data_IF_805791410487
#
_entry.id   IF_805791410487
#
_cell.length_a   1.000
_cell.length_b   1.000
_cell.length_c   1.000
_cell.angle_alpha   90.00
_cell.angle_beta   90.00
_cell.angle_gamma   90.00
#
_symmetry.space_group_name_H-M   'P 1'
#
loop_
_entity.id
_entity.type
_entity.pdbx_description
1 polymer ?
#
# COMPACT_ATOMS: atom_id res chain seq x y z
N UNK A 1 19.81 -10.70 8.47
CA UNK A 1 20.52 -10.07 8.43
C UNK A 1 19.37 -8.90 9.49
N UNK A 2 19.62 -8.36 10.19
CA UNK A 2 18.67 -7.61 10.79
C UNK A 2 18.69 -6.59 10.54
N UNK A 3 17.87 -5.75 9.71
CA UNK A 3 17.82 -4.00 9.17
C UNK A 3 17.05 -3.19 10.32
N UNK A 4 18.27 -2.08 10.66
CA UNK A 4 17.08 -1.15 11.47
C UNK A 4 17.27 0.05 10.76
N UNK A 5 16.17 0.70 10.54
CA UNK A 5 15.93 1.93 10.17
C UNK A 5 16.22 2.93 10.85
N UNK A 6 17.37 4.08 9.90
CA UNK A 6 17.57 5.42 10.77
C UNK A 6 16.52 6.34 11.17
N UNK A 7 15.57 6.12 10.59
CA UNK A 7 14.28 7.12 10.66
C UNK A 7 12.90 5.91 11.09
N UNK A 8 11.91 6.47 11.89
CA UNK A 8 10.65 5.91 11.63
C UNK A 8 9.48 6.60 10.87
N UNK A 9 9.20 5.84 9.95
CA UNK A 9 8.22 6.21 8.81
C UNK A 9 6.88 5.95 9.05
N UNK A 10 6.05 7.44 8.14
CA UNK A 10 4.62 6.97 8.23
C UNK A 10 4.47 6.61 6.72
N UNK A 11 3.77 5.33 6.59
CA UNK A 11 3.78 4.78 5.22
C UNK A 11 2.33 4.45 4.90
N UNK A 12 1.39 5.00 3.96
CA UNK A 12 0.19 4.29 3.36
C UNK A 12 0.82 3.00 2.82
N UNK A 13 0.18 1.90 3.14
CA UNK A 13 0.24 0.81 1.57
C UNK A 13 -0.93 0.62 1.01
N UNK A 14 -0.33 1.11 -0.66
CA UNK A 14 -1.93 0.77 -0.96
C UNK A 14 -2.10 -0.47 -1.81
N UNK A 15 -3.28 -1.24 -1.23
CA UNK A 15 -3.44 -2.34 -1.90
C UNK A 15 -4.94 -2.59 -2.50
N UNK A 16 -5.44 -3.58 -3.08
CA UNK A 16 -6.80 -3.43 -3.61
C UNK A 16 -8.05 -4.19 -2.40
N UNK A 17 -8.70 -3.33 -2.35
CA UNK A 17 -9.95 -3.21 -1.31
C UNK A 17 -10.06 -4.48 -0.53
N UNK A 18 -9.90 -5.37 -1.60
CA UNK A 18 -10.48 -6.70 -1.17
C UNK A 18 -9.00 -7.63 -0.26
N UNK A 19 -8.06 -7.26 -0.30
CA UNK A 19 -6.83 -7.86 0.12
C UNK A 19 -5.83 -6.53 1.16
N UNK A 20 -7.27 -5.71 1.55
CA UNK A 20 -6.41 -5.00 3.14
C UNK A 20 -6.45 -6.01 4.40
N UNK A 21 -5.40 -6.58 4.47
CA UNK A 21 -4.90 -7.56 5.69
C UNK A 21 -5.54 -7.05 6.95
N UNK A 22 -5.85 -8.41 8.25
CA UNK A 22 -6.05 -8.23 9.09
C UNK A 22 -4.98 -7.72 9.77
N UNK A 23 -5.26 -7.21 11.01
CA UNK A 23 -3.71 -7.01 12.13
C UNK A 23 -3.43 -8.74 12.51
N UNK A 24 -4.73 -9.39 12.34
CA UNK A 24 -3.69 -11.12 12.75
C UNK A 24 -4.86 -11.74 11.53
N UNK A 25 -4.09 -12.92 11.36
CA UNK A 25 -4.13 -14.09 10.60
C UNK A 25 -5.25 -15.10 11.32
N UNK A 26 -5.47 -15.14 12.33
CA UNK A 26 -6.71 -16.02 13.14
C UNK A 26 -7.85 -15.82 12.73
N UNK A 27 -8.12 -17.55 12.49
CA UNK A 27 -9.41 -17.62 11.95
C UNK A 27 -9.40 -17.83 10.86
N UNK A 28 -9.03 -17.33 9.70
CA UNK A 28 -8.50 -17.06 8.26
C UNK A 28 -8.24 -18.67 7.98
N UNK A 29 -9.13 -19.64 7.02
CA UNK A 29 -8.66 -20.40 6.13
C UNK A 29 -7.13 -20.29 5.64
N UNK A 30 -6.78 -21.66 5.19
CA UNK A 30 -5.81 -21.90 4.31
C UNK A 30 -5.70 -21.06 3.16
N UNK A 31 -6.77 -20.64 2.58
CA UNK A 31 -7.04 -20.21 1.11
C UNK A 31 -7.03 -18.46 1.27
N UNK A 32 -8.13 -18.10 2.11
CA UNK A 32 -8.08 -16.37 2.01
C UNK A 32 -6.37 -15.97 2.96
N UNK A 33 -5.77 -16.92 3.67
CA UNK A 33 -4.45 -16.31 4.28
C UNK A 33 -3.85 -16.19 2.77
N UNK A 34 -3.63 -17.10 1.48
CA UNK A 34 -2.81 -17.03 0.60
C UNK A 34 -3.18 -15.98 -0.62
N UNK A 35 -4.48 -15.55 -0.39
CA UNK A 35 -4.84 -14.27 -1.26
C UNK A 35 -4.78 -13.28 -0.51
N UNK A 36 -4.46 -12.86 0.66
CA UNK A 36 -3.46 -11.44 1.57
C UNK A 36 -2.18 -11.80 1.81
N UNK A 37 -1.52 -12.80 1.52
CA UNK A 37 -0.69 -13.21 2.16
C UNK A 37 0.74 -12.03 2.07
N UNK A 38 0.54 -11.44 0.51
CA UNK A 38 1.77 -10.33 0.13
C UNK A 38 1.21 -9.15 1.63
N UNK A 39 0.08 -8.60 0.92
CA UNK A 39 -0.22 -7.66 1.73
C UNK A 39 0.03 -7.36 3.38
N UNK A 40 -0.34 -8.73 3.76
CA UNK A 40 -0.32 -9.21 5.37
C UNK A 40 1.76 -9.04 5.33
N UNK A 41 2.29 -10.18 4.76
CA UNK A 41 3.76 -10.34 4.81
C UNK A 41 4.36 -8.47 5.01
N UNK A 42 4.11 -7.55 3.89
CA UNK A 42 4.43 -6.40 3.79
C UNK A 42 4.21 -5.48 4.97
N UNK A 43 2.92 -5.60 4.81
CA UNK A 43 2.39 -4.48 6.17
C UNK A 43 2.98 -4.79 7.63
N UNK A 44 2.60 -6.14 8.22
CA UNK A 44 3.47 -6.71 9.51
C UNK A 44 4.89 -6.61 9.36
N UNK A 45 5.52 -6.64 8.26
CA UNK A 45 6.78 -6.09 8.08
C UNK A 45 7.55 -5.03 8.87
N UNK A 46 6.91 -4.21 7.50
CA UNK A 46 7.36 -2.78 8.26
C UNK A 46 6.75 -2.25 9.58
N UNK A 47 5.74 -2.64 10.26
CA UNK A 47 5.49 -2.63 11.50
C UNK A 47 6.51 -3.16 12.23
N UNK A 48 6.70 -4.10 12.12
CA UNK A 48 8.00 -4.91 12.89
C UNK A 48 9.31 -4.13 12.89
N UNK A 49 9.82 -3.49 11.60
CA UNK A 49 10.50 -2.51 11.45
C UNK A 49 10.24 -1.06 12.37
N UNK A 50 9.02 -1.41 12.83
CA UNK A 50 9.18 0.32 13.84
C UNK A 50 8.49 1.31 13.02
N UNK A 51 7.60 1.00 12.08
CA UNK A 51 7.15 2.09 11.11
C UNK A 51 5.84 1.87 10.92
N UNK A 52 5.09 3.40 11.09
CA UNK A 52 3.73 3.77 11.35
C UNK A 52 3.06 3.30 10.10
N UNK A 53 2.28 2.61 10.44
CA UNK A 53 1.90 1.64 8.13
C UNK A 53 0.62 1.98 8.46
N UNK A 54 -0.53 2.33 7.36
CA UNK A 54 -1.55 2.50 7.32
C UNK A 54 -1.88 1.49 5.51
N UNK A 55 -2.89 0.22 6.14
CA UNK A 55 -3.18 -0.06 4.65
C UNK A 55 -4.45 0.57 4.02
N UNK A 56 -4.10 0.98 2.95
CA UNK A 56 -5.55 1.65 2.25
C UNK A 56 -5.68 0.90 1.44
N UNK A 57 -7.02 0.61 1.55
CA UNK A 57 -7.94 -0.30 0.53
C UNK A 57 -8.43 0.45 -0.71
N UNK A 58 -8.03 0.46 -2.37
CA UNK A 58 -8.95 1.37 -2.96
C UNK A 58 -9.58 -0.08 -4.48
N UNK A 59 -10.33 0.64 -4.99
CA UNK A 59 -10.78 -0.10 -6.26
C UNK A 59 -11.01 0.63 -7.26
N UNK A 60 -11.53 1.36 -7.48
CA UNK A 60 -12.07 2.54 -8.36
C UNK A 60 -12.27 4.37 -7.98
N UNK A 61 -11.82 4.67 -6.80
CA UNK A 61 -11.91 5.78 -6.00
C UNK A 61 -10.65 6.45 -5.73
N UNK A 62 -9.63 7.69 -6.56
CA UNK A 62 -8.88 8.07 -6.37
C UNK A 62 -8.53 9.20 -5.39
N UNK A 63 -9.82 9.40 -4.85
CA UNK A 63 -9.77 10.27 -3.50
C UNK A 63 -9.68 9.54 -1.99
N UNK A 64 -9.81 8.51 -2.18
CA UNK A 64 -9.28 7.58 -1.18
C UNK A 64 -7.76 7.41 -0.98
N UNK A 65 -7.24 7.60 -2.06
CA UNK A 65 -5.23 8.15 -1.32
C UNK A 65 -4.99 9.75 -0.75
N UNK A 66 -6.27 10.48 -1.43
CA UNK A 66 -6.11 11.79 -0.94
C UNK A 66 -6.13 12.46 0.45
N UNK A 67 -7.22 11.16 0.79
CA UNK A 67 -7.81 11.65 2.41
C UNK A 67 -6.88 10.69 3.51
N UNK A 68 -6.61 9.46 2.79
CA UNK A 68 -4.97 8.82 3.62
C UNK A 68 -3.92 10.02 3.31
N UNK A 69 -3.16 10.76 2.63
CA UNK A 69 -2.31 11.49 2.49
C UNK A 69 -2.94 12.68 3.21
N UNK A 70 -4.10 13.38 3.41
CA UNK A 70 -4.18 14.03 4.41
C UNK A 70 -4.35 13.98 5.91
N UNK A 71 -4.96 12.92 6.01
CA UNK A 71 -5.16 12.30 7.46
C UNK A 71 -3.38 11.94 7.89
N UNK A 72 -2.51 11.03 7.18
CA UNK A 72 -2.06 10.27 7.91
C UNK A 72 -0.42 11.54 7.83
N UNK A 73 -0.72 12.20 6.46
CA UNK A 73 0.73 12.68 5.91
C UNK A 73 1.73 12.10 5.82
N UNK A 74 1.79 10.96 5.13
CA UNK A 74 2.90 10.14 4.94
C UNK A 74 3.91 10.19 4.47
N UNK A 75 5.11 9.58 5.39
CA UNK A 75 6.51 9.93 4.26
C UNK A 75 6.75 9.37 2.94
N UNK A 76 6.04 8.11 2.54
CA UNK A 76 5.99 7.47 1.65
C UNK A 76 4.77 6.30 1.22
N UNK A 77 3.96 6.23 0.10
CA UNK A 77 3.31 5.45 -0.36
C UNK A 77 3.67 3.81 -0.84
N UNK A 78 3.46 2.77 -0.19
CA UNK A 78 4.24 1.70 -0.73
C UNK A 78 2.99 0.99 -1.70
N UNK A 79 3.22 1.04 -2.83
CA UNK A 79 2.53 0.62 -3.81
C UNK A 79 2.16 -1.05 -4.06
N UNK A 80 1.32 -1.56 -3.57
CA UNK A 80 0.89 -3.07 -3.93
C UNK A 80 -0.37 -3.01 -5.19
N UNK A 81 -0.90 -1.88 -5.47
CA UNK A 81 -1.72 -2.28 -6.03
C UNK A 81 -0.92 -3.23 -7.94
N UNK A 82 -2.17 -3.97 -8.85
CA UNK A 82 -2.05 -4.05 -9.90
C UNK A 82 -2.46 -4.04 -11.01
N UNK A 83 -3.77 -3.12 -10.32
CA UNK A 83 -4.83 -3.05 -11.19
C UNK A 83 -5.45 -1.25 -10.86
N UNK A 84 -6.39 -1.16 -11.60
CA UNK A 84 -7.39 -0.07 -11.18
C UNK A 84 -8.63 -0.15 -11.96
N UNK A 85 -9.55 -0.28 -11.01
CA UNK A 85 -11.37 0.08 -11.73
C UNK A 85 -11.61 -1.34 -12.84
N UNK A 86 -10.80 -2.89 -12.31
CA UNK A 86 -10.28 -4.00 -13.04
C UNK A 86 -9.51 -4.40 -14.51
N UNK A 87 -9.11 -3.04 -14.58
CA UNK A 87 -7.83 -2.87 -15.64
C UNK A 87 -6.70 -2.68 -15.21
N UNK A 88 -6.16 -3.58 -15.73
CA UNK A 88 -4.47 -3.98 -15.32
C UNK A 88 -3.63 -2.20 -15.44
N UNK A 89 -4.16 -1.71 -16.37
CA UNK A 89 -3.13 -0.59 -16.91
C UNK A 89 -3.42 0.31 -16.55
N UNK A 90 -4.22 0.82 -15.70
CA UNK A 90 -4.80 1.64 -15.02
C UNK A 90 -4.13 2.03 -13.50
N UNK A 91 -3.56 0.71 -13.41
CA UNK A 91 -2.66 1.29 -12.20
C UNK A 91 -1.39 2.48 -12.30
N UNK A 92 -0.99 2.71 -13.83
CA UNK A 92 -0.20 3.93 -14.11
C UNK A 92 -1.02 5.31 -13.59
N UNK A 93 -2.04 5.60 -13.58
CA UNK A 93 -2.78 6.63 -13.04
C UNK A 93 -2.74 6.96 -11.22
N UNK A 94 -2.98 5.79 -10.82
CA UNK A 94 -2.74 5.80 -9.55
C UNK A 94 -1.26 6.55 -9.19
N UNK A 95 -0.11 6.15 -9.74
CA UNK A 95 0.92 6.63 -9.60
C UNK A 95 1.41 7.78 -10.06
N UNK A 96 0.61 8.11 -11.24
CA UNK A 96 0.58 9.82 -11.99
C UNK A 96 -0.18 10.57 -10.68
N UNK A 97 -1.42 10.53 -10.26
CA UNK A 97 -1.73 10.89 -8.98
C UNK A 97 -0.97 11.14 -7.52
N UNK A 98 0.14 9.92 -7.56
CA UNK A 98 1.14 10.37 -6.60
C UNK A 98 2.56 11.38 -6.88
N UNK A 99 2.49 10.91 -7.94
CA UNK A 99 3.27 12.56 -8.68
C UNK A 99 2.88 13.62 -8.72
N UNK A 100 1.46 14.09 -8.95
CA UNK A 100 0.85 15.26 -8.27
C UNK A 100 0.64 15.62 -7.55
N UNK A 101 0.84 15.05 -6.46
CA UNK A 101 0.83 14.95 -5.10
C UNK A 101 2.11 15.10 -4.48
N UNK A 102 2.78 14.70 -5.34
CA UNK A 102 4.25 15.03 -5.03
C UNK A 102 4.70 13.91 -3.65
N UNK A 103 3.94 13.44 -3.41
CA UNK A 103 3.97 12.10 -3.04
C UNK A 103 5.18 10.72 -3.01
N UNK A 104 6.22 10.54 -2.55
CA UNK A 104 7.16 9.62 -2.77
C UNK A 104 6.71 8.11 -2.79
N UNK A 105 6.84 7.23 -3.58
CA UNK A 105 6.18 5.78 -3.89
C UNK A 105 7.09 5.06 -4.05
N UNK A 106 6.50 3.77 -4.23
CA UNK A 106 7.53 2.52 -4.37
C UNK A 106 7.24 2.23 -5.98
N UNK A 107 8.05 1.33 -6.86
CA UNK A 107 7.85 1.15 -8.05
C UNK A 107 8.11 1.75 -8.97
N UNK A 108 8.02 1.79 -10.41
CA UNK A 108 8.17 2.28 -11.48
C UNK A 108 7.30 3.48 -11.88
N UNK A 109 7.93 4.60 -12.67
CA UNK A 109 6.78 5.60 -12.65
C UNK A 109 5.87 5.73 -13.77
N UNK A 110 5.05 6.42 -14.14
CA UNK A 110 3.99 6.32 -15.03
C UNK A 110 4.44 6.20 -16.37
N UNK A 111 5.61 6.80 -16.83
CA UNK A 111 6.45 5.92 -17.84
C UNK A 111 6.62 4.52 -18.65
N UNK A 112 6.83 3.48 -17.26
CA UNK A 112 7.94 2.98 -16.93
C UNK A 112 6.40 1.20 -16.69
N UNK A 113 5.67 1.58 -16.43
CA UNK A 113 4.28 0.89 -16.19
C UNK A 113 3.25 1.45 -17.34
#
# INVERSE_FOLDING_TARGET
>A
MTFEPKKKLRIIVLVHQDLVPPDSLDGLTDKEKIEIKTEYDVTSTLKKMGHDVYPVGLYNQLNVIGDALMEHKPHIAFNLLEEFHGYPLYDQHVVSYLELMKQAYTGGNPRGL
#
